data_IF_449039218458
#
_entry.id   IF_449039218458
#
_cell.length_a   1.000
_cell.length_b   1.000
_cell.length_c   1.000
_cell.angle_alpha   90.00
_cell.angle_beta   90.00
_cell.angle_gamma   90.00
#
_symmetry.space_group_name_H-M   'P 1'
#
loop_
_entity.id
_entity.type
_entity.pdbx_description
1 polymer ?
#
# COMPACT_ATOMS: atom_id res chain seq x y z
N UNK A 1 -0.38 25.57 2.64
CA UNK A 1 -0.93 26.40 1.54
C UNK A 1 -0.98 27.89 1.89
N UNK A 2 -0.76 28.54 3.35
CA UNK A 2 -0.59 29.77 3.69
C UNK A 2 1.11 30.31 3.36
N UNK A 3 1.82 29.43 3.72
CA UNK A 3 3.10 29.06 4.13
C UNK A 3 3.65 29.88 1.77
N UNK A 4 2.49 28.47 1.20
CA UNK A 4 2.70 28.69 -0.54
C UNK A 4 2.46 30.56 -0.89
N UNK A 5 1.17 30.70 -0.15
CA UNK A 5 0.63 32.43 -0.20
C UNK A 5 1.80 33.38 0.37
N UNK A 6 2.75 32.74 1.34
CA UNK A 6 3.66 34.43 1.71
C UNK A 6 5.12 34.11 0.67
N UNK A 7 5.23 32.53 -0.03
CA UNK A 7 6.24 32.34 -0.81
C UNK A 7 6.18 33.04 -2.13
N UNK A 8 4.48 32.99 -2.53
CA UNK A 8 3.77 33.96 -3.63
C UNK A 8 3.92 35.49 -4.19
N UNK A 9 4.21 35.88 -2.97
CA UNK A 9 4.36 37.30 -2.83
C UNK A 9 5.33 37.90 -4.27
N UNK A 10 6.32 36.77 -4.54
CA UNK A 10 7.10 37.40 -5.67
C UNK A 10 6.65 36.68 -7.03
N UNK A 11 5.63 36.72 -7.59
CA UNK A 11 5.29 35.94 -9.14
C UNK A 11 6.44 35.20 -10.18
N UNK A 12 7.90 35.58 -9.65
CA UNK A 12 9.15 35.81 -10.33
C UNK A 12 9.55 34.39 -9.54
N UNK A 13 9.32 33.94 -8.70
CA UNK A 13 10.35 32.62 -7.89
C UNK A 13 9.25 31.34 -7.80
N UNK A 14 8.32 31.67 -8.41
CA UNK A 14 7.45 30.33 -8.21
C UNK A 14 7.15 29.57 -9.27
N UNK A 15 7.40 30.09 -10.53
CA UNK A 15 7.03 29.92 -12.19
C UNK A 15 8.49 28.81 -12.44
N UNK A 16 9.76 29.40 -11.82
CA UNK A 16 10.72 28.80 -11.72
C UNK A 16 12.08 28.10 -11.08
N UNK A 17 11.75 28.52 -9.91
CA UNK A 17 12.52 27.91 -9.20
C UNK A 17 12.20 27.07 -8.11
N UNK A 18 10.75 26.80 -7.69
CA UNK A 18 10.18 26.36 -6.79
C UNK A 18 8.59 25.37 -6.92
N UNK A 19 8.84 24.14 -7.18
CA UNK A 19 7.44 23.36 -7.70
C UNK A 19 7.01 22.82 -6.06
N UNK A 20 5.71 23.57 -5.77
CA UNK A 20 4.69 23.22 -5.00
C UNK A 20 4.40 21.83 -4.55
N UNK A 21 4.74 20.88 -3.84
CA UNK A 21 4.18 19.80 -3.73
C UNK A 21 3.19 19.49 -2.19
N UNK A 22 2.50 18.67 -2.45
CA UNK A 22 1.66 18.45 -1.20
C UNK A 22 1.65 16.96 -0.50
N UNK A 23 1.93 17.20 0.80
CA UNK A 23 2.30 16.08 1.52
C UNK A 23 1.40 14.94 1.94
N UNK A 24 0.81 14.05 1.82
CA UNK A 24 -0.35 13.19 2.16
C UNK A 24 -0.79 13.56 3.60
N UNK A 25 -1.70 13.60 4.09
CA UNK A 25 -2.29 13.77 5.51
C UNK A 25 -1.87 12.18 5.71
N UNK A 26 -1.70 12.16 7.60
CA UNK A 26 -0.55 11.03 7.94
C UNK A 26 0.81 10.89 7.47
N UNK A 27 1.33 11.86 6.94
CA UNK A 27 2.85 11.55 6.00
C UNK A 27 3.16 10.13 6.00
N UNK A 28 4.42 10.15 6.06
CA UNK A 28 5.17 8.73 6.14
C UNK A 28 4.29 7.38 6.05
N UNK A 29 3.45 7.65 6.93
CA UNK A 29 2.46 6.39 7.56
C UNK A 29 1.51 5.97 6.67
N UNK A 30 1.12 6.88 5.77
CA UNK A 30 0.49 6.63 4.71
C UNK A 30 0.70 6.59 3.32
N UNK A 31 2.07 7.30 2.59
CA UNK A 31 3.09 7.43 1.70
C UNK A 31 4.33 7.19 1.90
N UNK A 32 5.25 6.42 1.93
CA UNK A 32 6.53 6.33 2.23
C UNK A 32 7.18 7.16 1.19
N UNK A 33 7.13 8.80 1.25
CA UNK A 33 7.73 9.53 0.08
C UNK A 33 8.40 10.64 0.67
N UNK A 34 9.56 11.18 0.39
CA UNK A 34 10.13 12.45 0.75
C UNK A 34 9.42 13.83 1.14
N UNK A 35 8.46 14.43 0.18
CA UNK A 35 7.81 15.28 1.05
C UNK A 35 7.03 14.72 2.02
N UNK A 36 6.59 13.31 2.68
CA UNK A 36 5.66 13.48 3.74
C UNK A 36 6.70 13.60 5.15
N UNK A 37 8.37 12.95 4.39
CA UNK A 37 8.94 12.55 5.20
C UNK A 37 9.58 14.08 5.90
N UNK A 38 9.99 15.12 5.17
CA UNK A 38 9.74 16.06 4.98
C UNK A 38 8.81 17.28 6.16
N UNK A 39 7.71 17.38 5.75
CA UNK A 39 6.92 17.62 6.73
C UNK A 39 6.65 17.00 7.69
N UNK A 40 6.36 15.36 7.69
CA UNK A 40 7.06 14.80 9.04
C UNK A 40 8.25 15.29 10.13
N UNK A 41 8.91 15.59 9.89
CA UNK A 41 10.16 16.13 10.18
C UNK A 41 9.84 17.38 11.35
N UNK A 42 9.41 18.44 10.00
CA UNK A 42 8.77 19.69 10.22
C UNK A 42 8.09 19.44 11.70
N UNK A 43 7.07 18.79 11.84
CA UNK A 43 5.99 18.91 12.69
C UNK A 43 6.76 17.96 14.01
N UNK A 44 7.83 16.61 14.07
CA UNK A 44 8.29 16.22 14.85
C UNK A 44 9.44 17.04 15.30
N UNK A 45 9.45 18.21 15.20
CA UNK A 45 11.07 19.23 15.72
C UNK A 45 9.78 20.26 16.10
N UNK A 46 8.54 20.31 16.24
CA UNK A 46 7.53 21.39 16.60
C UNK A 46 7.70 22.29 16.02
N UNK A 47 8.20 22.53 14.33
CA UNK A 47 8.16 23.66 13.85
C UNK A 47 7.07 23.83 12.80
N UNK A 48 6.65 24.69 12.13
CA UNK A 48 5.66 24.28 10.98
C UNK A 48 5.77 23.39 10.24
N UNK A 49 4.64 22.55 9.78
CA UNK A 49 4.43 21.56 9.29
C UNK A 49 4.76 21.96 7.39
N UNK A 50 6.10 22.81 7.08
CA UNK A 50 6.28 22.74 5.95
C UNK A 50 8.22 22.92 6.08
N UNK A 51 8.45 22.63 4.56
CA UNK A 51 10.11 22.24 4.35
C UNK A 51 10.49 22.48 3.15
N UNK A 52 11.45 22.84 2.68
CA UNK A 52 12.60 23.00 1.72
C UNK A 52 12.87 21.57 0.75
N UNK A 53 12.47 20.55 -0.21
CA UNK A 53 12.94 19.64 -0.72
C UNK A 53 13.91 20.31 -1.81
N UNK A 54 15.14 19.44 -1.91
CA UNK A 54 16.03 19.24 -3.40
C UNK A 54 16.72 17.70 -3.13
N UNK A 55 16.81 17.24 -4.50
CA UNK A 55 17.68 15.95 -4.86
C UNK A 55 18.56 16.73 -5.15
N UNK A 56 19.59 15.78 -5.07
CA UNK A 56 21.27 15.80 -5.04
C UNK A 56 21.50 15.28 -6.42
N UNK A 57 22.12 16.20 -6.73
CA UNK A 57 22.56 15.64 -8.23
C UNK A 57 24.19 15.83 -8.23
N UNK A 58 25.24 14.73 -8.71
CA UNK A 58 26.31 14.52 -8.99
C UNK A 58 27.14 15.81 -9.76
N UNK A 59 28.54 16.00 -10.16
CA UNK A 59 28.77 16.84 -11.30
C UNK A 59 28.36 16.33 -12.51
N UNK A 60 27.94 15.16 -12.79
CA UNK A 60 27.94 14.76 -14.04
C UNK A 60 26.85 15.00 -14.61
N UNK A 61 25.82 15.70 -13.83
CA UNK A 61 24.35 15.29 -13.93
C UNK A 61 23.37 14.04 -13.35
N UNK A 62 24.24 13.40 -12.83
CA UNK A 62 23.31 12.11 -12.45
C UNK A 62 22.89 12.50 -10.87
N UNK A 63 22.16 11.60 -10.53
CA UNK A 63 21.22 11.63 -9.07
C UNK A 63 22.39 11.01 -8.15
N UNK A 64 22.71 11.75 -7.12
CA UNK A 64 23.69 10.89 -6.03
C UNK A 64 22.47 10.09 -5.51
N UNK A 65 23.41 8.90 -5.36
CA UNK A 65 22.94 7.50 -4.50
C UNK A 65 23.91 7.50 -3.45
N UNK A 66 23.00 6.74 -2.28
CA UNK A 66 23.38 6.14 -1.16
C UNK A 66 24.75 6.51 -0.53
N UNK A 67 26.08 5.92 -1.50
CA UNK A 67 27.23 6.22 -1.57
C UNK A 67 28.08 7.55 -1.44
N UNK A 68 27.56 8.05 -2.41
CA UNK A 68 27.80 9.65 -2.87
C UNK A 68 27.03 10.71 -1.82
N UNK A 69 26.08 10.20 -1.06
CA UNK A 69 25.14 11.24 -0.30
C UNK A 69 25.85 11.16 1.49
N UNK A 70 26.76 9.83 1.35
CA UNK A 70 27.56 9.63 2.43
C UNK A 70 28.45 10.23 2.80
N UNK A 71 29.68 10.30 1.73
CA UNK A 71 30.35 11.43 1.48
C UNK A 71 29.98 12.82 1.80
N UNK A 72 29.02 12.93 1.34
CA UNK A 72 29.03 14.89 1.43
C UNK A 72 28.45 15.00 2.88
N UNK A 73 27.54 14.23 3.48
CA UNK A 73 27.07 13.79 4.61
C UNK A 73 27.86 14.27 5.56
N UNK A 74 28.95 13.53 5.38
CA UNK A 74 30.35 13.67 6.67
C UNK A 74 31.04 14.49 6.20
N UNK A 75 31.20 14.97 4.80
CA UNK A 75 32.10 16.00 4.54
C UNK A 75 31.32 18.04 5.10
N UNK A 76 30.37 17.69 5.06
CA UNK A 76 29.60 19.10 5.52
C UNK A 76 29.04 18.64 7.02
N UNK A 77 29.03 17.91 7.37
CA UNK A 77 27.88 17.40 8.76
C UNK A 77 26.75 17.60 8.47
N UNK A 78 26.19 17.21 7.56
CA UNK A 78 24.88 16.75 7.44
C UNK A 78 24.50 15.47 7.87
N UNK A 79 22.82 15.88 8.27
CA UNK A 79 22.28 14.52 9.05
C UNK A 79 21.89 13.52 7.74
N UNK A 80 21.95 12.18 7.82
CA UNK A 80 21.76 11.51 6.88
C UNK A 80 20.65 10.38 7.80
N UNK A 81 19.36 10.18 6.96
CA UNK A 81 18.22 9.40 7.80
C UNK A 81 17.29 8.63 6.49
N UNK A 82 16.94 7.43 6.69
CA UNK A 82 16.03 7.20 6.03
C UNK A 82 14.35 7.13 6.06
N UNK A 83 13.53 7.45 4.98
CA UNK A 83 12.64 7.24 5.17
C UNK A 83 12.05 6.07 6.40
N UNK A 84 12.71 4.59 6.17
CA UNK A 84 12.16 3.35 6.61
C UNK A 84 12.71 3.43 8.30
N UNK A 85 13.70 4.19 8.93
CA UNK A 85 13.94 4.94 10.12
C UNK A 85 12.89 5.73 10.33
N UNK A 86 12.68 6.72 9.82
CA UNK A 86 11.60 7.54 10.33
C UNK A 86 10.31 7.03 10.55
N UNK A 87 9.86 6.24 9.61
CA UNK A 87 8.21 5.50 9.54
C UNK A 87 8.55 4.32 10.56
N UNK A 88 9.75 4.17 10.93
CA UNK A 88 9.72 3.14 11.96
C UNK A 88 9.83 3.39 13.61
N UNK A 89 10.08 4.60 13.96
CA UNK A 89 10.38 5.80 14.74
C UNK A 89 8.61 6.05 14.77
N UNK A 90 7.86 6.88 13.97
CA UNK A 90 6.20 7.03 13.99
C UNK A 90 5.59 6.02 14.59
N UNK A 91 5.56 4.84 13.77
CA UNK A 91 5.07 3.82 14.17
C UNK A 91 5.05 3.23 15.63
N UNK A 92 6.41 3.53 16.41
CA UNK A 92 6.43 3.04 18.04
C UNK A 92 5.76 4.61 18.69
N UNK A 93 4.96 5.33 18.50
CA UNK A 93 4.57 6.26 18.86
C UNK A 93 3.35 6.31 18.60
N UNK A 94 2.54 6.09 17.62
CA UNK A 94 1.64 5.95 17.05
C UNK A 94 0.78 5.01 16.27
N UNK A 95 0.27 4.93 16.63
CA UNK A 95 -0.96 3.74 16.15
C UNK A 95 -1.92 4.26 15.78
N UNK A 96 -2.30 3.65 14.16
CA UNK A 96 -3.26 4.08 13.03
C UNK A 96 -4.44 3.55 13.18
N UNK A 97 -3.85 2.67 13.77
CA UNK A 97 -5.55 1.53 14.39
C UNK A 97 -5.52 0.82 15.31
N UNK A 98 -6.87 0.72 16.20
CA UNK A 98 -7.53 0.24 16.75
C UNK A 98 -8.00 -1.23 17.07
N UNK A 99 -7.12 -1.68 17.86
CA UNK A 99 -7.80 -3.32 17.78
C UNK A 99 -9.21 -3.57 18.12
N UNK A 100 -10.02 -4.31 17.70
CA UNK A 100 -11.31 -4.83 18.33
C UNK A 100 -10.77 -6.15 19.34
N UNK A 101 -12.43 -6.91 19.25
CA UNK A 101 -12.19 -7.71 19.81
C UNK A 101 -11.89 -9.26 19.35
N UNK A 102 -11.08 -10.23 19.19
CA UNK A 102 -10.82 -11.46 18.47
C UNK A 102 -12.22 -12.14 18.85
N UNK A 103 -12.43 -13.05 17.83
CA UNK A 103 -13.93 -13.77 17.77
C UNK A 103 -13.40 -15.02 17.05
N UNK A 104 -13.90 -16.40 17.46
CA UNK A 104 -13.64 -17.54 16.63
C UNK A 104 -14.57 -17.26 15.21
N UNK A 105 -14.23 -17.58 13.92
CA UNK A 105 -14.59 -17.53 12.68
C UNK A 105 -14.32 -18.87 11.94
N UNK A 106 -15.76 -19.81 12.49
CA UNK A 106 -15.51 -20.91 11.18
C UNK A 106 -16.52 -20.48 9.79
N UNK A 107 -15.80 -20.73 8.98
CA UNK A 107 -16.33 -20.60 7.44
C UNK A 107 -15.88 -22.07 6.69
N UNK A 108 -16.67 -21.93 5.40
CA UNK A 108 -17.05 -22.79 4.15
C UNK A 108 -15.07 -23.18 3.79
N UNK A 109 -14.33 -21.95 3.90
CA UNK A 109 -12.79 -22.24 3.52
C UNK A 109 -11.58 -22.47 4.48
N UNK A 110 -12.38 -22.56 5.56
CA UNK A 110 -11.45 -22.80 6.56
C UNK A 110 -11.94 -22.20 8.38
N UNK A 111 -10.79 -22.46 9.37
CA UNK A 111 -11.47 -22.44 10.72
C UNK A 111 -10.38 -21.18 11.46
N UNK A 112 -10.90 -19.87 11.31
CA UNK A 112 -10.11 -19.03 11.73
C UNK A 112 -10.61 -17.95 12.84
N UNK A 113 -9.59 -17.03 13.53
CA UNK A 113 -9.60 -16.36 14.79
C UNK A 113 -9.72 -14.79 13.89
N UNK A 114 -11.04 -14.13 13.92
CA UNK A 114 -11.51 -12.85 13.07
C UNK A 114 -11.01 -11.95 14.42
N UNK A 115 -10.10 -10.43 13.77
CA UNK A 115 -9.85 -9.14 14.50
C UNK A 115 -10.01 -8.08 14.26
N UNK A 116 -11.44 -7.63 14.24
CA UNK A 116 -11.08 -5.80 13.31
C UNK A 116 -10.96 -5.00 13.73
N UNK A 117 -10.13 -4.50 12.87
CA UNK A 117 -9.00 -2.99 13.10
C UNK A 117 -10.24 -2.06 12.93
N UNK A 118 -10.13 -0.99 13.67
CA UNK A 118 -10.64 0.34 12.90
C UNK A 118 -9.47 1.52 12.75
N UNK A 119 -9.38 1.98 11.43
CA UNK A 119 -8.21 3.06 11.32
C UNK A 119 -9.07 4.16 11.72
N UNK A 120 -8.02 5.28 12.81
CA UNK A 120 -8.36 6.37 13.73
C UNK A 120 -8.60 7.42 12.72
N UNK A 121 -8.14 7.44 11.27
CA UNK A 121 -7.88 8.74 11.04
C UNK A 121 -9.14 8.71 9.60
N UNK A 122 -10.14 7.51 9.37
CA UNK A 122 -11.30 7.57 8.34
C UNK A 122 -12.31 7.08 9.04
N UNK A 123 -12.27 5.99 10.04
CA UNK A 123 -13.22 5.31 11.15
C UNK A 123 -13.27 4.06 9.70
N UNK A 124 -12.82 3.74 9.01
CA UNK A 124 -13.06 2.31 8.21
C UNK A 124 -12.41 1.24 8.93
N UNK A 125 -13.36 0.30 9.01
CA UNK A 125 -12.81 -1.01 9.24
C UNK A 125 -12.29 -2.19 8.96
N UNK A 126 -11.36 -2.86 8.85
CA UNK A 126 -10.43 -3.79 8.55
C UNK A 126 -10.55 -4.91 8.98
N UNK A 127 -10.05 -6.24 8.83
CA UNK A 127 -10.56 -7.29 9.13
C UNK A 127 -8.64 -8.07 8.80
N UNK A 128 -8.21 -8.57 10.52
CA UNK A 128 -7.63 -9.87 10.06
C UNK A 128 -7.78 -11.19 10.44
N UNK A 129 -8.06 -12.52 9.89
CA UNK A 129 -8.27 -13.21 9.84
C UNK A 129 -6.68 -14.27 10.19
N UNK A 130 -6.80 -14.72 11.20
CA UNK A 130 -5.59 -15.33 11.90
C UNK A 130 -5.60 -17.10 11.69
N UNK A 131 -4.90 -18.01 11.21
CA UNK A 131 -5.14 -19.20 11.55
C UNK A 131 -3.14 -19.78 12.56
N UNK A 132 -3.48 -20.16 13.65
CA UNK A 132 -2.21 -21.11 13.86
C UNK A 132 -2.29 -19.81 14.92
N UNK A 133 -0.57 -19.84 15.97
CA UNK A 133 0.27 -18.92 16.48
C UNK A 133 1.63 -18.94 15.48
N UNK A 134 2.66 -17.62 15.73
CA UNK A 134 3.63 -17.05 15.13
C UNK A 134 4.57 -16.78 16.19
N UNK A 135 5.55 -17.09 16.13
CA UNK A 135 6.47 -16.39 17.02
C UNK A 135 7.16 -15.28 15.65
N UNK A 136 7.81 -14.24 16.59
CA UNK A 136 8.32 -12.98 16.22
C UNK A 136 9.25 -12.99 14.82
N UNK A 137 9.94 -14.79 14.38
CA UNK A 137 10.84 -14.13 13.48
C UNK A 137 10.40 -15.31 12.68
N UNK A 138 9.44 -16.64 12.47
CA UNK A 138 8.52 -16.95 11.69
C UNK A 138 8.24 -16.39 10.77
N UNK A 139 8.32 -16.88 9.57
CA UNK A 139 8.01 -16.76 7.89
C UNK A 139 6.62 -16.87 8.08
N UNK A 140 5.51 -16.22 8.17
CA UNK A 140 4.03 -16.76 8.09
C UNK A 140 3.91 -15.90 6.66
N UNK A 141 2.66 -17.11 6.60
CA UNK A 141 2.17 -17.31 4.78
C UNK A 141 0.94 -15.86 5.09
N UNK A 142 0.80 -15.23 4.44
CA UNK A 142 0.26 -13.88 4.43
C UNK A 142 -0.67 -13.32 2.73
N UNK A 143 -1.81 -13.50 3.25
CA UNK A 143 -2.43 -12.21 1.96
C UNK A 143 -3.26 -10.94 2.23
N UNK A 144 -2.72 -10.04 2.08
CA UNK A 144 -3.03 -8.59 2.04
C UNK A 144 -4.44 -8.94 0.88
N UNK A 145 -5.60 -8.59 1.54
CA UNK A 145 -6.46 -8.22 0.26
C UNK A 145 -7.45 -6.89 0.61
N UNK A 146 -7.21 -6.31 -0.84
CA UNK A 146 -8.18 -4.99 -0.56
C UNK A 146 -9.37 -5.48 -1.17
N UNK A 147 -10.84 -4.88 -0.64
CA UNK A 147 -11.86 -5.48 -0.50
C UNK A 147 -12.57 -5.27 -1.84
N UNK A 148 -13.73 -6.15 -2.75
CA UNK A 148 -13.90 -6.02 -3.51
C UNK A 148 -15.45 -6.50 -3.57
N UNK A 149 -15.87 -5.55 -3.30
CA UNK A 149 -17.89 -5.87 -3.19
C UNK A 149 -18.59 -6.99 -4.61
N UNK A 150 -18.16 -6.52 -5.46
CA UNK A 150 -18.67 -7.19 -6.39
C UNK A 150 -17.87 -8.91 -6.55
N UNK A 151 -17.13 -8.88 -6.28
CA UNK A 151 -15.77 -10.28 -6.16
C UNK A 151 -16.16 -11.03 -5.13
N UNK A 152 -15.77 -10.07 -3.67
CA UNK A 152 -15.89 -10.97 -3.11
C UNK A 152 -17.60 -11.36 -2.16
N UNK A 153 -18.26 -10.82 -2.47
CA UNK A 153 -19.65 -10.87 -2.32
C UNK A 153 -20.73 -11.21 -3.31
N UNK A 154 -20.58 -10.64 -4.45
CA UNK A 154 -21.71 -11.08 -5.10
C UNK A 154 -20.60 -12.45 -6.39
N UNK A 155 -19.82 -12.52 -6.06
CA UNK A 155 -19.23 -13.28 -6.96
C UNK A 155 -19.37 -13.03 -8.74
N UNK A 156 -18.52 -11.90 -8.72
CA UNK A 156 -18.57 -11.56 -10.04
C UNK A 156 -17.68 -11.71 -11.07
N UNK A 157 -17.87 -12.41 -12.16
CA UNK A 157 -16.71 -12.71 -12.80
C UNK A 157 -16.08 -11.32 -14.06
N UNK A 158 -16.07 -10.15 -13.33
CA UNK A 158 -15.41 -9.43 -14.27
C UNK A 158 -13.98 -9.18 -13.58
N UNK A 159 -13.72 -10.09 -12.61
CA UNK A 159 -12.41 -9.83 -12.08
C UNK A 159 -12.16 -11.48 -11.06
N UNK A 160 -10.48 -11.52 -10.76
CA UNK A 160 -10.14 -12.84 -10.19
C UNK A 160 -10.49 -12.49 -8.44
N UNK A 161 -10.98 -11.59 -7.78
CA UNK A 161 -10.95 -10.94 -6.05
C UNK A 161 -10.91 -12.00 -5.42
N UNK A 162 -13.01 -12.51 -5.58
CA UNK A 162 -13.30 -13.35 -4.33
C UNK A 162 -12.65 -15.03 -4.69
N UNK A 163 -12.23 -15.46 -5.95
CA UNK A 163 -11.53 -16.61 -6.02
C UNK A 163 -10.17 -16.55 -5.29
N UNK A 164 -9.40 -15.24 -5.22
CA UNK A 164 -8.24 -14.94 -5.31
C UNK A 164 -8.25 -15.07 -3.36
N UNK A 165 -9.43 -14.87 -2.81
CA UNK A 165 -9.89 -14.46 -1.77
C UNK A 165 -9.61 -16.19 -0.63
N UNK A 166 -10.60 -16.60 -1.33
CA UNK A 166 -11.30 -18.21 -1.26
C UNK A 166 -9.81 -19.01 -1.04
N UNK A 167 -8.98 -18.83 -2.12
CA UNK A 167 -7.74 -19.92 -2.56
C UNK A 167 -7.05 -19.18 -1.61
N UNK A 168 -6.53 -18.23 -0.88
CA UNK A 168 -5.98 -17.58 -0.30
C UNK A 168 -6.30 -18.04 1.70
N UNK A 169 -7.37 -18.53 1.64
CA UNK A 169 -8.26 -18.82 2.86
C UNK A 169 -7.71 -20.28 2.49
N UNK A 170 -8.05 -21.21 1.94
CA UNK A 170 -7.86 -22.60 1.55
C UNK A 170 -6.41 -22.88 1.34
N UNK A 171 -5.84 -21.78 1.11
CA UNK A 171 -4.11 -22.42 1.46
C UNK A 171 -3.11 -22.31 2.82
N UNK A 172 -4.16 -21.11 3.45
CA UNK A 172 -3.74 -20.41 5.04
C UNK A 172 -4.11 -21.81 5.52
N UNK A 173 -5.51 -22.22 5.72
CA UNK A 173 -6.09 -23.90 6.22
C UNK A 173 -4.84 -24.77 6.11
N UNK A 174 -4.56 -25.09 4.74
CA UNK A 174 -3.75 -26.15 4.43
C UNK A 174 -2.58 -26.10 5.14
N UNK A 175 -2.25 -24.93 5.37
CA UNK A 175 -0.62 -25.01 5.89
C UNK A 175 -0.52 -25.03 7.01
N UNK A 176 -2.05 -24.49 8.03
CA UNK A 176 -2.50 -24.51 9.23
C UNK A 176 -2.14 -23.23 10.56
N UNK A 177 -0.75 -22.46 9.76
CA UNK A 177 -0.73 -21.29 9.60
C UNK A 177 -0.88 -20.13 8.73
N UNK A 178 -1.07 -18.92 9.24
CA UNK A 178 -0.95 -17.56 7.91
C UNK A 178 -2.01 -16.78 8.67
N UNK A 179 -2.18 -15.47 7.89
CA UNK A 179 -3.14 -14.67 7.69
C UNK A 179 -4.14 -13.89 6.76
N UNK A 180 -5.06 -13.34 7.21
CA UNK A 180 -5.42 -12.87 6.13
C UNK A 180 -5.82 -11.66 6.44
N UNK A 181 -5.39 -9.85 5.76
CA UNK A 181 -5.60 -8.71 6.20
C UNK A 181 -6.38 -8.12 5.07
N UNK A 182 -7.52 -8.23 5.12
CA UNK A 182 -9.07 -7.68 4.66
C UNK A 182 -9.32 -6.23 4.86
N UNK A 183 -8.60 -5.68 3.87
CA UNK A 183 -8.41 -3.99 3.78
C UNK A 183 -9.74 -3.38 3.12
N UNK A 184 -10.59 -2.84 3.96
CA UNK A 184 -11.90 -2.11 3.46
C UNK A 184 -10.81 -0.79 2.27
N UNK A 185 -10.87 -0.94 1.44
CA UNK A 185 -10.24 -0.02 0.39
C UNK A 185 -11.05 -0.63 -1.32
N UNK A 186 -12.59 -0.61 -1.43
CA UNK A 186 -12.60 -0.47 -2.21
C UNK A 186 -11.69 -0.26 -3.69
N UNK A 187 -12.16 -0.72 -5.15
CA UNK A 187 -11.64 -0.39 -5.96
C UNK A 187 -10.40 0.57 -6.41
N UNK A 188 -9.41 -0.47 -5.68
CA UNK A 188 -8.09 0.10 -5.14
C UNK A 188 -7.80 1.67 -4.32
N UNK A 189 -9.02 1.97 -3.47
CA UNK A 189 -8.88 3.18 -2.72
C UNK A 189 -10.00 4.27 -3.48
N UNK A 190 -10.75 4.05 -4.27
CA UNK A 190 -11.38 4.93 -5.14
C UNK A 190 -12.89 4.87 -4.88
N UNK A 191 -13.11 3.92 -4.09
CA UNK A 191 -14.68 3.75 -3.75
C UNK A 191 -15.42 2.77 -4.72
N UNK A 192 -17.06 2.37 -4.57
CA UNK A 192 -17.73 1.39 -4.84
C UNK A 192 -18.13 2.04 -6.42
N UNK A 193 -18.65 3.66 -5.83
CA UNK A 193 -19.07 4.69 -7.01
C UNK A 193 -18.48 4.79 -8.07
N UNK A 194 -17.12 5.17 -7.47
CA UNK A 194 -16.38 5.79 -9.10
C UNK A 194 -15.62 4.25 -9.77
N UNK A 195 -15.35 2.90 -9.25
CA UNK A 195 -15.42 1.69 -9.85
C UNK A 195 -16.61 1.33 -10.59
N UNK A 196 -17.94 1.48 -10.37
CA UNK A 196 -18.99 1.41 -11.31
C UNK A 196 -18.78 2.40 -12.56
N UNK A 197 -18.35 3.69 -12.37
CA UNK A 197 -18.14 4.44 -13.69
C UNK A 197 -16.96 3.91 -14.29
N UNK A 198 -16.02 3.62 -13.61
CA UNK A 198 -15.09 3.05 -14.39
C UNK A 198 -15.30 1.50 -15.45
N UNK A 199 -16.16 0.60 -14.48
CA UNK A 199 -16.92 -0.52 -15.29
C UNK A 199 -17.60 -0.04 -16.56
N UNK A 200 -18.21 1.05 -16.69
CA UNK A 200 -18.86 1.87 -17.62
C UNK A 200 -17.93 1.98 -18.42
N UNK A 201 -17.05 2.93 -18.14
CA UNK A 201 -16.24 3.36 -18.91
C UNK A 201 -15.35 1.66 -20.23
N UNK A 202 -15.25 0.58 -19.23
CA UNK A 202 -15.05 -0.63 -19.34
C UNK A 202 -15.53 -1.12 -20.71
N UNK A 203 -16.53 -0.89 -20.12
CA UNK A 203 -18.30 -1.48 -21.71
C UNK A 203 -17.61 -0.71 -22.72
N UNK A 204 -17.68 0.73 -22.61
CA UNK A 204 -17.17 1.22 -24.07
C UNK A 204 -16.04 1.18 -24.39
N UNK A 205 -14.91 0.45 -24.12
CA UNK A 205 -13.96 -0.02 -24.66
C UNK A 205 -12.44 0.13 -24.11
N UNK A 206 -12.69 1.04 -22.65
CA UNK A 206 -11.28 1.32 -22.17
C UNK A 206 -10.95 0.17 -21.53
N UNK A 207 -9.52 0.12 -21.17
CA UNK A 207 -8.73 -0.64 -19.85
C UNK A 207 -9.23 0.01 -18.75
N UNK A 208 -8.89 -0.61 -18.29
CA UNK A 208 -8.81 -0.35 -16.24
C UNK A 208 -7.78 1.06 -16.05
N UNK A 209 -6.97 0.73 -16.56
CA UNK A 209 -5.70 1.74 -15.92
C UNK A 209 -6.84 3.51 -16.55
N UNK A 210 -6.69 3.03 -18.29
CA UNK A 210 -7.42 4.55 -18.60
C UNK A 210 -8.53 4.73 -18.40
N UNK A 211 -9.51 4.00 -17.82
CA UNK A 211 -10.58 4.42 -17.52
C UNK A 211 -10.57 5.16 -15.85
N UNK A 212 -10.19 5.00 -14.77
CA UNK A 212 -9.21 5.63 -13.54
C UNK A 212 -8.81 6.78 -14.03
N UNK A 213 -8.03 6.93 -14.84
CA UNK A 213 -7.11 7.92 -15.08
C UNK A 213 -8.45 9.10 -15.43
N UNK A 214 -9.16 8.62 -16.66
CA UNK A 214 -10.46 9.43 -17.64
C UNK A 214 -11.24 10.13 -16.52
N UNK A 215 -11.42 9.70 -15.23
CA UNK A 215 -12.32 9.74 -13.84
C UNK A 215 -11.28 10.71 -12.90
N UNK A 216 -9.68 11.16 -13.43
CA UNK A 216 -9.30 11.89 -12.48
C UNK A 216 -8.56 10.87 -11.22
N UNK A 217 -8.42 9.73 -11.06
CA UNK A 217 -7.81 8.38 -10.30
C UNK A 217 -6.57 8.52 -10.93
N UNK A 218 -5.65 7.98 -10.08
CA UNK A 218 -4.03 7.00 -10.23
C UNK A 218 -4.81 5.81 -10.50
N UNK A 219 -3.78 5.30 -10.71
CA UNK A 219 -3.73 3.55 -11.24
C UNK A 219 -4.22 3.08 -9.70
N UNK A 220 -3.71 3.62 -8.97
CA UNK A 220 -3.49 2.32 -7.40
C UNK A 220 -3.39 3.79 -6.60
N UNK A 221 -4.34 3.95 -5.40
CA UNK A 221 -4.86 4.90 -4.94
C UNK A 221 -4.87 4.15 -2.82
N UNK A 222 -4.21 2.73 -2.87
CA UNK A 222 -4.69 1.81 -1.71
C UNK A 222 -3.36 2.48 -0.43
N UNK A 223 -3.48 2.78 0.69
CA UNK A 223 -2.95 2.98 1.91
C UNK A 223 -2.23 1.07 2.32
N UNK A 224 -1.04 1.58 1.89
CA UNK A 224 -0.36 0.10 2.45
C UNK A 224 -0.05 -0.03 4.20
N UNK A 225 0.33 1.45 4.92
CA UNK A 225 0.68 1.61 5.87
C UNK A 225 0.03 0.86 7.00
N UNK A 226 -1.97 0.80 7.00
CA UNK A 226 -2.88 0.22 7.54
C UNK A 226 -2.77 -1.43 7.36
N UNK A 227 -2.52 -1.69 6.51
CA UNK A 227 -2.18 -3.19 6.16
C UNK A 227 -0.93 -3.46 7.01
N UNK A 228 0.36 -3.11 7.05
CA UNK A 228 1.41 -3.34 7.21
C UNK A 228 1.40 -3.24 9.05
N UNK A 229 0.65 -2.28 9.19
CA UNK A 229 0.52 -2.04 10.92
C UNK A 229 -0.22 -2.60 11.62
N UNK A 230 -1.45 -3.55 10.67
CA UNK A 230 -2.52 -4.34 10.99
C UNK A 230 -1.45 -5.74 11.37
N UNK A 231 -0.26 -6.06 10.10
CA UNK A 231 0.38 -7.57 10.57
C UNK A 231 1.43 -7.27 11.44
N UNK A 232 2.05 -6.29 12.01
CA UNK A 232 2.98 -5.82 13.13
C UNK A 232 1.89 -6.15 14.49
N UNK A 233 0.75 -5.79 14.60
CA UNK A 233 0.01 -5.84 15.70
C UNK A 233 -0.77 -7.13 16.10
N UNK A 234 -0.55 -7.99 15.24
CA UNK A 234 -0.71 -9.54 15.49
C UNK A 234 0.35 -9.93 15.11
N UNK A 235 1.84 -9.33 15.14
CA UNK A 235 2.88 -9.98 15.72
C UNK A 235 3.69 -10.19 14.67
N UNK A 236 3.44 -10.40 13.31
CA UNK A 236 3.71 -10.47 11.39
C UNK A 236 5.06 -9.71 11.17
N UNK A 237 6.33 -10.13 11.29
CA UNK A 237 7.29 -9.22 10.91
C UNK A 237 7.77 -9.96 9.89
N UNK A 238 8.14 -10.95 9.43
CA UNK A 238 8.74 -11.86 8.50
C UNK A 238 7.39 -12.57 7.88
N UNK A 239 7.00 -12.56 6.47
CA UNK A 239 6.01 -12.77 5.89
C UNK A 239 6.65 -13.88 4.10
N UNK A 240 6.04 -14.95 3.73
CA UNK A 240 5.50 -15.48 2.41
C UNK A 240 4.76 -14.61 2.12
N UNK A 241 4.30 -13.83 1.39
CA UNK A 241 3.21 -12.90 0.99
C UNK A 241 2.42 -13.45 -0.69
N UNK A 242 1.11 -14.10 -0.10
CA UNK A 242 0.78 -14.38 -1.50
C UNK A 242 0.00 -12.85 -2.12
N UNK A 243 0.92 -12.81 -3.27
CA UNK A 243 0.90 -12.13 -4.15
C UNK A 243 1.30 -12.28 -5.77
N UNK A 244 0.13 -11.66 -7.08
CA UNK A 244 1.15 -11.66 -8.02
C UNK A 244 1.43 -10.12 -8.51
N UNK A 245 1.87 -9.16 -7.60
CA UNK A 245 1.45 -7.93 -7.96
C UNK A 245 2.97 -7.46 -6.76
N UNK A 246 4.34 -7.25 -7.61
CA UNK A 246 5.61 -6.67 -7.52
C UNK A 246 5.28 -5.00 -6.23
N UNK A 247 4.10 -4.16 -7.15
CA UNK A 247 4.22 -2.71 -6.33
C UNK A 247 3.49 -3.45 -4.62
N UNK A 248 3.12 -4.12 -4.50
CA UNK A 248 2.30 -4.95 -3.38
C UNK A 248 3.93 -5.04 -2.07
N UNK A 249 4.59 -5.23 -2.62
CA UNK A 249 5.93 -6.30 -1.65
C UNK A 249 6.16 -4.79 -1.36
N UNK A 250 6.63 -3.69 -2.17
CA UNK A 250 7.75 -2.51 -2.03
C UNK A 250 6.35 -2.04 -0.85
N UNK A 251 5.52 -2.04 -1.25
CA UNK A 251 4.31 -1.01 -0.40
C UNK A 251 4.69 -1.73 1.05
N UNK A 252 4.59 -2.59 1.42
CA UNK A 252 4.35 -3.22 2.23
C UNK A 252 6.36 -3.32 3.37
N UNK A 253 7.38 -3.72 2.54
CA UNK A 253 8.65 -3.82 2.98
C UNK A 253 9.01 -2.44 3.13
N UNK A 254 8.39 -1.00 2.36
CA UNK A 254 8.34 0.18 2.97
C UNK A 254 8.41 0.20 4.65
N UNK A 255 7.61 -0.05 5.21
CA UNK A 255 6.75 0.02 6.99
C UNK A 255 7.85 -1.21 7.67
N UNK A 256 8.85 -1.48 7.16
CA UNK A 256 9.70 -2.62 7.88
C UNK A 256 9.19 -3.82 7.89
N UNK A 257 8.27 -4.31 7.13
CA UNK A 257 8.23 -5.82 7.33
C UNK A 257 9.46 -6.72 6.22
N UNK A 258 9.43 -7.66 6.44
CA UNK A 258 10.60 -8.80 5.63
C UNK A 258 9.38 -9.90 4.99
N UNK A 259 9.58 -9.44 3.63
CA UNK A 259 9.12 -10.33 2.36
C UNK A 259 9.98 -11.12 1.92
N UNK A 260 10.34 -12.84 2.83
CA UNK A 260 11.09 -13.74 2.18
C UNK A 260 11.18 -14.10 1.02
N UNK A 261 9.52 -14.06 0.27
CA UNK A 261 9.17 -15.16 -0.51
C UNK A 261 7.70 -14.42 -0.91
N UNK A 262 7.85 -14.76 -2.48
CA UNK A 262 6.34 -14.23 -2.90
C UNK A 262 5.48 -15.59 -3.14
N UNK A 263 4.65 -15.39 -3.00
CA UNK A 263 4.07 -17.09 -3.21
C UNK A 263 2.75 -16.36 -4.71
N UNK A 264 2.87 -17.32 -5.59
CA UNK A 264 1.87 -16.98 -6.58
C UNK A 264 0.13 -17.33 -6.06
N UNK A 265 -0.31 -16.55 -6.47
CA UNK A 265 -2.45 -16.84 -5.97
C UNK A 265 -3.00 -16.75 -7.43
N UNK A 266 -2.78 -17.11 -8.23
CA UNK A 266 -3.06 -17.23 -9.58
C UNK A 266 -4.57 -18.21 -9.81
N UNK A 267 -5.47 -17.06 -10.27
CA UNK A 267 -7.11 -18.20 -10.64
C UNK A 267 -6.59 -18.59 -12.07
N UNK A 268 -7.89 -19.60 -12.57
CA UNK A 268 -7.67 -19.86 -13.74
C UNK A 268 -8.79 -18.92 -14.71
N UNK A 269 -8.06 -18.29 -15.68
CA UNK A 269 -9.08 -16.95 -16.42
C UNK A 269 -10.48 -17.62 -16.85
N UNK A 270 -11.53 -16.79 -16.62
CA UNK A 270 -12.91 -17.13 -17.46
C UNK A 270 -12.78 -15.99 -18.47
N UNK A 271 -14.15 -16.19 -19.73
CA UNK A 271 -14.13 -15.05 -20.99
C UNK A 271 -14.94 -13.64 -20.31
N UNK A 272 -14.94 -13.53 -19.45
CA UNK A 272 -15.57 -12.06 -18.55
C UNK A 272 -14.42 -11.38 -17.74
N UNK A 273 -13.06 -12.00 -17.80
CA UNK A 273 -11.93 -10.92 -17.07
C UNK A 273 -10.62 -11.61 -17.89
N UNK A 274 -10.49 -12.43 -18.58
CA UNK A 274 -9.47 -12.56 -19.77
C UNK A 274 -9.00 -10.80 -20.02
N UNK A 275 -9.25 -9.84 -20.29
CA UNK A 275 -9.04 -9.00 -20.58
C UNK A 275 -8.76 -8.24 -19.46
N UNK A 276 -9.40 -8.49 -18.51
CA UNK A 276 -8.84 -7.52 -17.38
C UNK A 276 -7.32 -8.21 -16.59
N UNK A 277 -7.18 -9.68 -16.78
CA UNK A 277 -5.94 -10.47 -16.30
C UNK A 277 -4.72 -10.11 -16.89
N UNK A 278 -4.80 -9.48 -18.33
CA UNK A 278 -3.95 -8.99 -19.87
C UNK A 278 -3.66 -7.80 -19.24
N UNK A 279 -4.81 -6.96 -19.06
CA UNK A 279 -4.06 -5.21 -18.40
C UNK A 279 -3.33 -5.50 -16.71
N UNK A 280 -3.77 -6.69 -16.13
CA UNK A 280 -3.08 -6.60 -14.86
C UNK A 280 -1.13 -6.99 -15.51
N UNK A 281 -1.24 -7.81 -16.23
CA UNK A 281 -0.30 -8.26 -16.69
C UNK A 281 1.12 -7.38 -16.98
N UNK A 282 -0.14 -6.84 -18.64
CA UNK A 282 0.94 -5.67 -19.74
C UNK A 282 1.03 -4.75 -19.02
N UNK A 283 -0.05 -3.61 -18.06
CA UNK A 283 0.05 -2.36 -17.92
C UNK A 283 0.54 -2.17 -16.19
N UNK A 284 0.51 -3.22 -15.39
CA UNK A 284 0.42 -3.07 -14.10
C UNK A 284 1.87 -4.20 -13.35
N UNK A 285 2.37 -4.77 -14.34
CA UNK A 285 3.64 -5.95 -14.25
C UNK A 285 3.16 -7.04 -13.08
N UNK A 286 1.89 -7.63 -13.12
CA UNK A 286 1.77 -7.97 -12.59
C UNK A 286 2.68 -9.81 -13.46
N UNK A 287 3.17 -10.20 -12.26
CA UNK A 287 3.74 -11.59 -12.61
C UNK A 287 2.07 -12.96 -13.12
N UNK A 288 2.17 -12.85 -13.92
CA UNK A 288 0.76 -14.03 -14.17
C UNK A 288 1.11 -14.97 -15.29
N UNK A 289 0.62 -16.22 -15.02
CA UNK A 289 1.19 -16.95 -16.55
C UNK A 289 -0.56 -17.60 -16.97
N UNK A 290 -0.32 -17.01 -18.20
CA UNK A 290 -1.70 -17.97 -18.66
C UNK A 290 -1.14 -19.23 -19.67
N UNK A 291 -1.94 -20.17 -18.78
CA UNK A 291 -1.61 -21.45 -19.87
C UNK A 291 -2.29 -21.43 -20.57
N UNK A 292 -1.38 -21.79 -22.44
CA UNK A 292 -2.54 -21.50 -23.56
C UNK A 292 -3.15 -22.81 -23.81
#
# INVERSE_FOLDING_TARGET
YEILIGLVGSEMCIRDSVNPLYAQEKGVLRRAGHTEACVDMARLAGLYPAAALMEVMNEDGTMARLPELKKMADEYGFKLISIADLIAYRLKQESLVEKGVEVDMPTEHGHFRLIPFRQKSNGLEHVALIKGTFSEDEPVLVRVHSSCATGDIFGSMRCDCGDQLHKAMEQIEKEGKGAIIYLNQEGRGIGLMEKMKAYKLQEEGMDTVDANICLGHQADERDYGVGAQILREIGIHKMRLLTNNPVKRVGLEAYGLEIVENVPIEVTPNPYNERYLHTKKERMGHTLHFNK
#
